data_IF_054482549865
#
_entry.id   IF_054482549865
#
_cell.length_a   1.000
_cell.length_b   1.000
_cell.length_c   1.000
_cell.angle_alpha   90.00
_cell.angle_beta   90.00
_cell.angle_gamma   90.00
#
_symmetry.space_group_name_H-M   'P 1'
#
loop_
_entity.id
_entity.type
_entity.pdbx_description
1 polymer ?
#
# COMPACT_ATOMS: atom_id res chain seq x y z
N UNK A 1 4.31 4.89 2.09
CA UNK A 1 5.07 4.59 3.50
C UNK A 1 5.66 5.25 4.11
N UNK A 2 6.78 6.01 3.26
CA UNK A 2 7.56 7.10 3.92
C UNK A 2 6.78 8.05 4.65
N UNK A 3 5.32 8.99 3.96
CA UNK A 3 4.75 9.69 4.39
C UNK A 3 4.26 9.43 5.81
N UNK A 4 3.77 8.13 6.00
CA UNK A 4 3.67 7.63 7.39
C UNK A 4 4.94 7.19 8.38
N UNK A 5 5.74 7.22 7.77
CA UNK A 5 7.30 6.93 8.78
C UNK A 5 7.43 5.83 9.02
N UNK A 6 7.01 5.20 8.24
CA UNK A 6 7.27 3.27 8.42
C UNK A 6 8.98 3.30 7.67
N UNK A 7 8.99 3.83 6.66
CA UNK A 7 10.49 3.76 5.88
C UNK A 7 11.22 4.87 6.09
N UNK A 8 12.75 4.91 6.15
CA UNK A 8 13.42 6.40 6.17
C UNK A 8 14.13 6.13 4.48
N UNK A 9 14.99 6.79 4.21
CA UNK A 9 15.22 7.18 3.01
C UNK A 9 15.71 5.66 2.06
N UNK A 10 15.50 5.91 1.08
CA UNK A 10 15.17 4.67 -0.16
C UNK A 10 15.96 5.55 -1.30
N UNK A 11 17.20 4.37 -1.88
CA UNK A 11 17.72 4.74 -3.21
C UNK A 11 17.26 3.64 -4.24
N UNK A 12 17.10 4.34 -5.31
CA UNK A 12 17.29 3.47 -6.43
C UNK A 12 18.14 3.38 -6.97
N UNK A 13 18.84 1.71 -7.45
CA UNK A 13 20.13 1.71 -7.94
C UNK A 13 19.60 1.22 -9.51
N UNK A 14 19.89 1.50 -10.76
CA UNK A 14 20.19 1.10 -11.64
C UNK A 14 21.12 0.31 -11.91
N UNK A 15 20.92 -1.34 -12.47
CA UNK A 15 22.03 -2.48 -12.42
C UNK A 15 21.64 -2.43 -14.02
N UNK A 16 20.67 -1.87 -15.13
CA UNK A 16 20.80 -1.90 -16.53
C UNK A 16 19.75 -3.15 -16.61
N UNK A 17 18.86 -3.81 -15.48
CA UNK A 17 18.14 -4.73 -15.30
C UNK A 17 16.90 -4.79 -14.80
N UNK A 18 16.41 -5.29 -13.71
CA UNK A 18 15.02 -5.04 -13.47
C UNK A 18 15.39 -3.57 -12.35
N UNK A 19 16.83 -2.98 -12.02
CA UNK A 19 16.74 -2.15 -11.33
C UNK A 19 16.59 -2.69 -9.49
N UNK A 20 17.56 -2.01 -8.38
CA UNK A 20 17.29 -2.85 -7.34
C UNK A 20 16.84 -1.36 -6.18
N UNK A 21 16.05 -1.28 -5.34
CA UNK A 21 15.86 -0.63 -4.53
C UNK A 21 16.54 -0.68 -2.72
N UNK A 22 17.06 -0.14 -2.73
CA UNK A 22 17.69 -0.28 -0.98
C UNK A 22 17.16 0.68 -0.38
N UNK A 23 16.23 0.12 0.86
CA UNK A 23 15.58 0.93 1.86
C UNK A 23 15.82 0.94 3.19
N UNK A 24 16.58 2.12 3.44
CA UNK A 24 16.62 1.94 4.89
C UNK A 24 15.14 1.48 5.94
N UNK A 25 15.80 1.03 7.07
CA UNK A 25 14.48 0.50 7.51
C UNK A 25 14.27 0.98 9.71
N UNK A 26 13.45 2.17 9.60
CA UNK A 26 13.52 2.79 11.00
C UNK A 26 13.27 1.89 12.23
N UNK A 27 13.24 0.53 11.82
CA UNK A 27 12.36 -0.77 13.46
C UNK A 27 10.69 -0.63 13.46
N UNK A 28 10.53 0.33 12.88
CA UNK A 28 8.65 0.67 13.06
C UNK A 28 8.05 -0.15 12.36
N UNK A 29 8.37 -0.76 11.17
CA UNK A 29 7.95 -1.99 10.64
C UNK A 29 7.00 -3.17 11.12
N UNK A 30 6.48 -3.41 11.73
CA UNK A 30 5.91 -4.88 12.10
C UNK A 30 5.94 -6.04 11.22
N UNK A 31 4.93 -5.62 9.48
CA UNK A 31 4.10 -6.39 9.05
C UNK A 31 3.92 -5.90 7.80
N UNK A 32 4.79 -5.55 6.28
CA UNK A 32 3.68 -5.65 5.33
C UNK A 32 3.13 -6.75 4.75
N UNK A 33 2.41 -7.07 4.22
CA UNK A 33 1.94 -7.82 3.48
C UNK A 33 0.58 -7.58 2.35
N UNK A 34 0.63 -8.52 1.20
CA UNK A 34 0.03 -8.16 0.24
C UNK A 34 -1.47 -9.19 -0.04
N UNK A 35 -2.46 -8.84 -0.49
CA UNK A 35 -3.37 -9.64 -0.43
C UNK A 35 -3.97 -9.57 -1.96
N UNK A 36 -3.54 -11.46 -2.36
CA UNK A 36 -3.37 -12.03 -3.89
C UNK A 36 -4.62 -11.74 -4.40
N UNK A 37 -5.62 -11.76 -3.93
CA UNK A 37 -6.93 -11.80 -4.64
C UNK A 37 -7.53 -10.28 -4.67
N UNK A 38 -7.93 -9.71 -6.25
CA UNK A 38 -8.88 -8.41 -5.67
C UNK A 38 -10.33 -8.41 -5.50
N UNK A 39 -10.33 -8.22 -4.15
CA UNK A 39 -11.48 -7.54 -4.02
C UNK A 39 -12.14 -6.12 -4.28
N UNK A 40 -12.82 -6.36 -4.63
CA UNK A 40 -14.17 -5.12 -4.50
C UNK A 40 -14.69 -4.83 -3.12
N UNK A 41 -14.14 -3.43 -2.86
CA UNK A 41 -14.46 -3.00 -1.47
C UNK A 41 -15.50 -2.07 -1.31
N UNK A 42 -16.65 -2.24 -0.75
CA UNK A 42 -17.29 -0.97 -0.95
C UNK A 42 -17.21 -0.21 0.04
N UNK A 43 -17.76 1.15 0.04
CA UNK A 43 -17.58 2.13 1.48
C UNK A 43 -18.19 1.49 2.88
N UNK A 44 -19.12 1.13 2.43
CA UNK A 44 -19.52 0.52 3.81
C UNK A 44 -18.70 -1.16 4.29
N UNK A 45 -18.10 -1.66 3.36
CA UNK A 45 -17.47 -2.85 3.76
C UNK A 45 -15.52 -2.59 4.61
N UNK A 46 -15.42 -1.62 3.89
CA UNK A 46 -14.16 -0.82 4.33
C UNK A 46 -13.77 -1.04 5.87
N UNK A 47 -14.87 -1.14 6.74
CA UNK A 47 -14.91 -1.46 7.93
C UNK A 47 -14.44 -2.61 8.34
N UNK A 48 -15.29 -3.49 7.62
CA UNK A 48 -15.23 -5.34 7.70
C UNK A 48 -13.75 -5.80 7.21
N UNK A 49 -12.91 -4.71 6.78
CA UNK A 49 -11.43 -5.45 5.98
C UNK A 49 -10.80 -4.55 7.13
N UNK A 50 -10.80 -3.53 7.41
CA UNK A 50 -10.36 -2.59 8.96
C UNK A 50 -9.86 -4.10 10.13
N UNK A 51 -11.27 -4.57 10.58
CA UNK A 51 -11.24 -5.59 11.44
C UNK A 51 -10.52 -6.60 11.33
N UNK A 52 -10.26 -6.98 9.71
CA UNK A 52 -9.62 -8.55 9.68
C UNK A 52 -8.52 -8.60 9.18
N UNK A 53 -7.89 -6.88 8.69
CA UNK A 53 -6.29 -7.05 8.52
C UNK A 53 -5.69 -5.87 9.54
N UNK A 54 -6.43 -5.38 10.06
CA UNK A 54 -5.67 -4.97 11.12
C UNK A 54 -5.93 -5.66 12.65
N UNK A 55 -5.00 -5.04 13.37
CA UNK A 55 -4.77 -5.64 15.01
C UNK A 55 -5.52 -5.10 15.75
N UNK A 56 -5.43 -3.47 15.25
CA UNK A 56 -6.34 -2.57 16.35
C UNK A 56 -6.89 -1.35 15.40
N UNK A 57 -8.11 -0.41 15.52
CA UNK A 57 -8.44 0.32 14.44
C UNK A 57 -7.65 1.62 14.52
N UNK A 58 -6.51 1.80 15.80
CA UNK A 58 -5.69 2.71 15.71
C UNK A 58 -4.01 2.29 15.15
N UNK A 59 -3.63 1.39 14.76
CA UNK A 59 -2.35 0.83 14.34
C UNK A 59 -2.78 0.44 13.18
N UNK A 60 -1.71 0.90 12.06
CA UNK A 60 -1.95 0.30 10.61
C UNK A 60 -2.26 1.15 9.51
N UNK A 61 -1.97 0.93 8.18
CA UNK A 61 -2.34 1.55 6.96
C UNK A 61 -3.23 0.36 6.34
N UNK A 62 -4.34 0.37 5.84
CA UNK A 62 -4.74 -0.39 4.55
C UNK A 62 -5.07 0.70 3.61
N UNK A 63 -4.37 0.51 2.34
CA UNK A 63 -4.45 1.22 1.41
C UNK A 63 -5.22 0.82 0.14
N UNK A 64 -5.92 1.32 -0.59
CA UNK A 64 -6.89 0.91 -1.45
C UNK A 64 -6.64 1.41 -2.65
N UNK A 65 -6.65 1.12 -3.83
CA UNK A 65 -6.70 1.34 -5.28
C UNK A 65 -8.12 2.18 -5.70
N UNK A 66 -8.52 3.36 -5.49
CA UNK A 66 -9.84 3.67 -6.20
C UNK A 66 -9.53 4.33 -7.61
N UNK A 67 -10.72 5.19 -8.00
CA UNK A 67 -10.58 5.16 -9.43
C UNK A 67 -10.25 6.88 -9.42
N UNK A 68 -10.10 7.43 -7.87
CA UNK A 68 -9.39 8.53 -7.85
C UNK A 68 -8.12 8.34 -7.48
N UNK A 69 -7.01 6.97 -7.78
CA UNK A 69 -5.93 6.78 -7.19
C UNK A 69 -5.90 6.58 -5.77
N UNK A 70 -4.18 5.75 -5.70
CA UNK A 70 -4.14 5.16 -4.31
C UNK A 70 -4.43 5.70 -3.18
N UNK A 71 -4.69 5.53 -2.36
CA UNK A 71 -5.09 6.24 -0.63
C UNK A 71 -5.55 5.30 0.07
N UNK A 72 -4.88 5.55 1.74
CA UNK A 72 -5.05 5.38 2.59
C UNK A 72 -6.94 5.32 2.49
N UNK A 73 -7.41 4.21 3.74
CA UNK A 73 -8.33 3.85 4.32
C UNK A 73 -9.33 5.10 5.00
N UNK A 74 -8.60 5.78 5.82
CA UNK A 74 -9.06 6.85 6.16
C UNK A 74 -9.32 8.09 5.02
N UNK A 75 -8.62 8.20 4.02
CA UNK A 75 -9.17 9.10 3.19
C UNK A 75 -9.76 8.69 2.50
N UNK A 76 -9.90 7.43 2.14
CA UNK A 76 -11.28 6.74 1.16
C UNK A 76 -12.44 7.29 2.35
N UNK A 77 -12.76 7.10 3.55
CA UNK A 77 -13.96 7.16 3.84
C UNK A 77 -14.46 8.67 4.54
N UNK A 78 -13.48 9.98 4.20
CA UNK A 78 -13.37 11.23 4.03
C UNK A 78 -14.33 11.17 2.51
N UNK A 79 -13.62 11.00 1.35
CA UNK A 79 -14.18 10.83 0.13
C UNK A 79 -15.31 10.11 0.04
N UNK A 80 -15.87 9.18 0.48
CA UNK A 80 -16.91 8.69 0.40
C UNK A 80 -16.69 7.41 -0.76
N UNK A 81 -15.46 7.11 -1.20
CA UNK A 81 -15.14 6.30 -2.25
C UNK A 81 -14.56 4.72 -1.96
N UNK A 82 -15.64 3.75 -2.52
CA UNK A 82 -15.27 2.56 -2.44
C UNK A 82 -13.89 2.33 -3.30
N UNK A 83 -12.91 1.09 -3.15
CA UNK A 83 -11.63 0.81 -3.67
C UNK A 83 -11.49 -0.95 -4.54
N UNK A 84 -10.74 -1.40 -4.62
CA UNK A 84 -10.10 -2.84 -4.94
C UNK A 84 -8.89 -2.77 -4.10
N UNK A 85 -9.01 -3.74 -3.17
CA UNK A 85 -7.56 -4.25 -2.45
C UNK A 85 -6.78 -4.38 -3.84
N UNK A 86 -5.02 -3.86 -3.54
CA UNK A 86 -5.07 -3.62 -4.85
C UNK A 86 -4.09 -5.57 -4.60
N UNK A 87 -4.58 -6.20 -5.54
CA UNK A 87 -3.87 -7.71 -6.27
C UNK A 87 -3.02 -7.70 -7.44
N UNK A 88 -1.93 -8.63 -7.45
CA UNK A 88 -1.20 -8.72 -8.50
C UNK A 88 -1.99 -9.67 -9.47
N UNK A 89 -2.74 -9.32 -10.58
CA UNK A 89 -2.97 -10.31 -11.82
C UNK A 89 -1.43 -9.95 -13.04
N UNK A 90 -0.89 -10.98 -12.67
CA UNK A 90 -0.05 -11.44 -13.54
C UNK A 90 1.37 -10.23 -14.15
N UNK A 91 1.92 -10.47 -13.49
CA UNK A 91 3.05 -10.15 -13.22
C UNK A 91 4.50 -9.98 -12.47
N UNK A 92 5.66 -10.49 -12.25
CA UNK A 92 6.33 -10.62 -11.34
C UNK A 92 6.18 -10.20 -9.76
N UNK A 93 6.55 -11.23 -8.82
CA UNK A 93 6.43 -10.95 -6.90
C UNK A 93 7.14 -9.43 -6.66
N UNK A 94 8.26 -9.21 -7.56
CA UNK A 94 9.14 -8.09 -6.98
C UNK A 94 8.55 -6.55 -7.32
N UNK A 95 7.45 -6.14 -8.19
CA UNK A 95 7.05 -4.63 -8.90
C UNK A 95 6.12 -4.25 -7.99
N UNK A 96 5.37 -5.09 -7.49
CA UNK A 96 4.12 -4.47 -6.35
C UNK A 96 4.32 -3.47 -5.44
N UNK A 97 5.58 -3.88 -5.05
CA UNK A 97 6.52 -3.00 -4.07
C UNK A 97 6.99 -1.43 -4.00
N UNK A 98 7.60 -1.66 -5.64
CA UNK A 98 8.16 -0.74 -6.38
C UNK A 98 7.30 0.46 -6.86
N UNK A 99 6.11 -0.02 -7.48
CA UNK A 99 5.42 1.04 -8.35
C UNK A 99 4.59 2.11 -7.12
N UNK A 100 4.31 1.41 -5.83
CA UNK A 100 3.65 1.77 -4.58
C UNK A 100 4.53 2.60 -3.92
N UNK A 101 5.94 2.47 -3.98
CA UNK A 101 7.17 3.23 -3.28
C UNK A 101 7.29 4.29 -4.33
N UNK A 102 7.41 4.36 -5.47
CA UNK A 102 7.46 5.37 -6.55
C UNK A 102 5.97 6.30 -6.61
N UNK A 103 5.07 5.83 -6.61
CA UNK A 103 3.95 6.57 -6.91
C UNK A 103 3.80 7.23 -5.12
N UNK A 104 3.81 6.64 -4.14
CA UNK A 104 4.10 7.54 -2.95
C UNK A 104 4.71 8.87 -2.85
N UNK A 105 5.60 8.89 -3.93
CA UNK A 105 6.06 10.26 -4.25
C UNK A 105 5.17 11.01 -5.26
N UNK A 106 4.48 10.86 -6.15
CA UNK A 106 3.97 11.53 -7.21
C UNK A 106 2.56 12.63 -6.90
N UNK A 107 2.23 12.39 -5.78
CA UNK A 107 1.48 13.69 -5.41
C UNK A 107 1.89 14.55 -4.05
#
# INVERSE_FOLDING_TARGET
MQRHGYIGEFEYVDDHGAGKIVVELNGRLNKCGFNSTHFGVGVKEIEGWIARLLPSRQFGYIVLTTSVGIMDHEKARRKNVGGKVPCNSVLNRLFCSLEWLLFSQMD
#
